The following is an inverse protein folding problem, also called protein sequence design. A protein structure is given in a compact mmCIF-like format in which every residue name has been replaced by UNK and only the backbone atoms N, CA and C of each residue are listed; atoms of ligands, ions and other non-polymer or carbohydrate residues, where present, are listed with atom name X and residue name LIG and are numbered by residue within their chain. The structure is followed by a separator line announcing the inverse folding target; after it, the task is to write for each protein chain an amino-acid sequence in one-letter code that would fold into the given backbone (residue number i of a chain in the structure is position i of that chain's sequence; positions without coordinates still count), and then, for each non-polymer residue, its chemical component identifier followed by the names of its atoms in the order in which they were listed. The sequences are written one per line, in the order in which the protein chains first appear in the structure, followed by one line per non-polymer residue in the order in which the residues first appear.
data_IF_660088164484
#
_entry.id   IF_660088164484
#
_cell.length_a   1.000
_cell.length_b   1.000
_cell.length_c   1.000
_cell.angle_alpha   90.00
_cell.angle_beta   90.00
_cell.angle_gamma   90.00
#
_symmetry.space_group_name_H-M   'P 1'
#
loop_
_entity.id
_entity.type
_entity.pdbx_description
1 polymer ?
#
# COMPACT_ATOMS: atom_id res chain seq x y z
N UNK A 1 12.91 -29.93 -3.80
CA UNK A 1 12.18 -31.13 -3.76
C UNK A 1 13.09 -31.84 -1.99
N UNK A 2 12.66 -31.87 -1.25
CA UNK A 2 13.31 -32.07 0.11
C UNK A 2 12.10 -33.33 0.68
N UNK A 3 11.47 -33.58 0.14
CA UNK A 3 10.47 -34.66 0.58
C UNK A 3 10.12 -35.34 -0.36
N UNK A 4 10.89 -36.51 -0.81
CA UNK A 4 9.84 -37.22 -2.34
C UNK A 4 8.58 -37.88 -1.61
N UNK A 5 8.15 -38.45 -0.79
CA UNK A 5 7.28 -39.06 -0.25
C UNK A 5 5.94 -38.15 0.07
N UNK A 6 6.74 -37.26 0.58
CA UNK A 6 5.37 -36.13 0.77
C UNK A 6 4.47 -35.83 -0.69
N UNK A 7 5.92 -35.87 -1.22
CA UNK A 7 5.39 -34.68 -3.03
C UNK A 7 4.21 -35.82 -3.75
N UNK A 8 4.75 -37.11 -3.15
CA UNK A 8 3.83 -38.12 -4.24
C UNK A 8 3.21 -38.80 -3.54
N UNK A 9 2.81 -38.50 -2.13
CA UNK A 9 1.01 -38.15 -1.25
C UNK A 9 0.42 -37.08 -1.70
N UNK A 10 0.93 -36.16 -1.70
CA UNK A 10 0.26 -34.88 -2.34
C UNK A 10 -0.50 -35.13 -3.62
N UNK A 11 0.40 -35.49 -4.57
CA UNK A 11 -0.01 -35.57 -5.83
C UNK A 11 -1.01 -37.40 -6.17
N UNK A 12 -1.20 -38.26 -5.24
CA UNK A 12 -1.81 -39.07 -5.28
C UNK A 12 -3.25 -38.56 -4.61
N UNK A 13 -3.36 -37.74 -4.06
CA UNK A 13 -4.39 -37.22 -2.85
C UNK A 13 -4.74 -36.17 -4.10
N UNK A 14 -4.54 -35.66 -4.88
CA UNK A 14 -4.97 -34.60 -5.67
C UNK A 14 -5.72 -35.31 -6.83
N UNK A 15 -5.12 -36.30 -7.37
CA UNK A 15 -5.19 -36.59 -8.70
C UNK A 15 -6.63 -37.58 -7.87
N UNK A 16 -6.81 -38.59 -6.95
CA UNK A 16 -7.87 -39.49 -6.52
C UNK A 16 -9.14 -38.43 -6.46
N UNK A 17 -8.97 -37.01 -5.50
CA UNK A 17 -9.89 -36.04 -5.34
C UNK A 17 -10.77 -35.63 -6.67
N UNK A 18 -9.45 -35.01 -7.72
CA UNK A 18 -9.92 -34.86 -8.93
C UNK A 18 -10.61 -36.15 -9.75
N UNK A 19 -10.23 -37.11 -9.66
CA UNK A 19 -11.33 -38.39 -10.28
C UNK A 19 -12.74 -38.32 -9.29
N UNK A 20 -12.37 -38.68 -8.30
CA UNK A 20 -13.68 -38.31 -7.92
C UNK A 20 -14.67 -37.20 -7.86
N UNK A 21 -14.44 -35.90 -8.07
CA UNK A 21 -15.08 -34.86 -8.41
C UNK A 21 -16.02 -35.13 -9.43
N UNK A 22 -14.87 -35.65 -10.74
CA UNK A 22 -15.16 -35.90 -12.15
C UNK A 22 -16.35 -37.01 -12.16
N UNK A 23 -16.18 -38.17 -11.32
CA UNK A 23 -17.30 -39.14 -11.77
C UNK A 23 -18.59 -38.60 -10.91
N UNK A 24 -18.73 -37.23 -9.57
CA UNK A 24 -19.95 -36.88 -9.50
C UNK A 24 -20.18 -36.05 -10.52
N UNK A 25 -19.24 -34.92 -11.54
CA UNK A 25 -19.94 -33.96 -12.05
C UNK A 25 -20.48 -34.78 -13.35
N UNK A 26 -19.81 -36.06 -13.84
CA UNK A 26 -20.23 -36.43 -15.07
C UNK A 26 -21.38 -37.71 -14.62
N UNK A 27 -21.97 -37.73 -13.38
CA UNK A 27 -23.41 -38.41 -12.86
C UNK A 27 -25.02 -37.39 -13.13
N UNK A 28 -24.21 -36.38 -13.50
CA UNK A 28 -25.61 -34.86 -13.35
C UNK A 28 -25.50 -33.99 -11.85
N UNK A 29 -24.62 -34.13 -11.08
CA UNK A 29 -24.45 -33.21 -10.27
C UNK A 29 -23.48 -32.00 -10.53
N UNK A 30 -24.17 -31.30 -11.49
CA UNK A 30 -23.52 -29.71 -12.38
C UNK A 30 -22.76 -29.35 -10.98
N UNK A 31 -21.21 -28.59 -11.07
CA UNK A 31 -21.05 -27.44 -9.78
C UNK A 31 -21.76 -26.48 -9.92
N UNK A 32 -22.83 -26.00 -9.14
CA UNK A 32 -22.62 -24.30 -8.83
C UNK A 32 -22.26 -23.62 -9.45
N UNK A 33 -23.10 -22.62 -10.40
CA UNK A 33 -22.03 -21.67 -11.10
C UNK A 33 -22.30 -20.89 -10.63
N UNK A 34 -21.19 -19.88 -9.68
CA UNK A 34 -20.52 -18.86 -9.52
C UNK A 34 -20.85 -17.22 -9.96
N UNK A 35 -21.35 -16.61 -9.95
CA UNK A 35 -20.90 -15.24 -11.24
C UNK A 35 -19.85 -14.80 -10.51
N UNK A 36 -18.75 -14.79 -11.26
CA UNK A 36 -17.46 -14.17 -10.76
C UNK A 36 -16.97 -12.23 -12.21
N UNK A 37 -17.26 -11.24 -11.69
CA UNK A 37 -17.19 -10.50 -12.54
C UNK A 37 -15.60 -10.14 -12.39
N UNK A 38 -15.31 -9.91 -13.67
CA UNK A 38 -14.05 -9.62 -14.62
C UNK A 38 -14.26 -8.75 -14.69
N UNK A 39 -13.06 -7.63 -14.87
CA UNK A 39 -12.86 -6.44 -14.93
C UNK A 39 -11.74 -6.44 -16.40
N UNK A 40 -12.20 -5.86 -17.46
CA UNK A 40 -11.48 -5.97 -18.39
C UNK A 40 -11.33 -4.43 -19.04
N UNK A 41 -9.94 -4.13 -19.48
CA UNK A 41 -9.51 -2.71 -20.14
C UNK A 41 -10.16 -2.61 -21.02
N UNK A 42 -10.93 -1.62 -21.65
CA UNK A 42 -11.42 -0.94 -22.37
C UNK A 42 -10.96 0.41 -22.99
N UNK A 43 -10.63 -0.29 -24.50
CA UNK A 43 -9.72 1.31 -25.37
C UNK A 43 -8.58 1.76 -24.83
N UNK A 44 -7.08 1.19 -25.65
CA UNK A 44 -6.14 1.36 -25.80
C UNK A 44 -5.66 2.95 -26.24
N UNK A 45 -6.55 3.60 -26.68
CA UNK A 45 -6.60 4.40 -27.20
C UNK A 45 -6.66 6.05 -26.50
N UNK A 46 -7.25 5.98 -25.47
CA UNK A 46 -7.39 6.78 -24.35
C UNK A 46 -6.40 6.27 -23.34
N UNK A 47 -5.15 7.42 -23.15
CA UNK A 47 -4.34 7.19 -21.35
C UNK A 47 -5.38 6.67 -20.12
N UNK A 48 -6.66 6.94 -20.01
CA UNK A 48 -7.24 6.59 -19.30
C UNK A 48 -8.01 5.18 -19.36
N UNK A 49 -7.83 4.03 -18.55
CA UNK A 49 -8.47 2.82 -18.06
C UNK A 49 -9.81 2.97 -18.23
N UNK A 50 -10.78 2.72 -19.16
CA UNK A 50 -12.01 2.84 -18.61
C UNK A 50 -12.27 1.09 -18.47
N UNK A 51 -12.75 0.81 -17.39
CA UNK A 51 -12.99 -0.68 -16.63
C UNK A 51 -14.45 -0.92 -16.95
N UNK A 52 -14.85 -2.05 -17.73
CA UNK A 52 -15.85 -2.87 -18.34
C UNK A 52 -15.91 -4.16 -17.23
N UNK A 53 -17.43 -3.90 -16.46
CA UNK A 53 -17.11 -5.36 -15.78
C UNK A 53 -17.86 -6.29 -16.35
N UNK A 54 -17.71 -7.64 -16.35
CA UNK A 54 -18.12 -8.42 -17.52
C UNK A 54 -18.33 -9.41 -16.28
N UNK A 55 -20.01 -9.84 -16.56
CA UNK A 55 -20.01 -11.07 -15.47
C UNK A 55 -19.88 -12.61 -16.01
N UNK A 56 -18.82 -13.46 -15.86
CA UNK A 56 -18.54 -14.72 -16.35
C UNK A 56 -19.38 -15.74 -14.99
N UNK A 57 -20.06 -16.81 -15.87
CA UNK A 57 -20.37 -17.70 -14.91
C UNK A 57 -19.46 -18.74 -14.97
N UNK A 58 -18.68 -19.36 -13.89
CA UNK A 58 -17.52 -19.94 -13.11
C UNK A 58 -18.00 -20.59 -12.43
N UNK A 59 -17.53 -22.27 -12.70
CA UNK A 59 -17.68 -23.51 -11.77
C UNK A 59 -17.53 -23.33 -10.19
N UNK A 60 -18.36 -23.64 -9.24
CA UNK A 60 -17.91 -23.41 -8.05
C UNK A 60 -17.20 -23.92 -7.43
N UNK A 61 -15.95 -24.87 -7.46
CA UNK A 61 -15.17 -25.82 -7.08
C UNK A 61 -15.29 -25.55 -5.73
N UNK A 62 -15.85 -24.55 -4.95
CA UNK A 62 -15.38 -24.77 -3.51
C UNK A 62 -17.03 -25.52 -2.63
N UNK A 63 -17.74 -25.04 -3.33
CA UNK A 63 -18.96 -25.69 -3.31
C UNK A 63 -18.98 -26.97 -3.57
N UNK A 64 -18.73 -27.42 -4.74
CA UNK A 64 -18.27 -28.76 -5.18
C UNK A 64 -17.56 -29.37 -4.06
N UNK A 65 -16.37 -28.79 -3.76
CA UNK A 65 -15.73 -29.74 -2.63
C UNK A 65 -16.60 -30.20 -1.43
N UNK A 66 -17.08 -28.98 -0.51
CA UNK A 66 -17.87 -28.99 0.18
C UNK A 66 -19.01 -29.82 0.19
N UNK A 67 -19.73 -30.18 -0.38
CA UNK A 67 -20.68 -30.83 -0.67
C UNK A 67 -20.08 -32.38 -0.39
N UNK A 68 -18.81 -33.24 -1.12
CA UNK A 68 -18.90 -34.23 -1.33
C UNK A 68 -17.12 -34.31 -0.16
N UNK A 69 -16.82 -33.51 1.26
CA UNK A 69 -16.10 -33.46 1.90
C UNK A 69 -16.04 -34.75 2.50
N UNK A 70 -17.02 -35.34 2.75
CA UNK A 70 -17.06 -36.33 3.66
C UNK A 70 -16.26 -37.63 3.02
N UNK A 71 -16.43 -37.84 0.97
CA UNK A 71 -16.39 -39.01 0.92
C UNK A 71 -14.73 -38.49 0.12
N UNK A 72 -14.24 -37.16 0.02
CA UNK A 72 -12.98 -37.17 0.25
C UNK A 72 -11.56 -37.75 1.54
N UNK A 73 -12.31 -37.60 2.30
CA UNK A 73 -12.14 -37.53 3.63
C UNK A 73 -11.52 -39.01 3.63
N UNK A 74 -12.31 -40.04 2.92
CA UNK A 74 -12.95 -41.69 2.92
C UNK A 74 -11.55 -41.86 2.06
N UNK A 75 -11.04 -41.38 1.19
CA UNK A 75 -10.04 -41.83 0.38
C UNK A 75 -8.91 -42.27 1.13
N UNK A 76 -8.59 -43.16 0.66
CA UNK A 76 -6.85 -43.75 0.97
C UNK A 76 -6.12 -43.34 1.32
N UNK A 77 -6.17 -42.10 -0.02
CA UNK A 77 -4.71 -41.22 -0.33
C UNK A 77 -5.06 -39.81 0.76
N UNK A 78 -6.24 -39.46 0.98
CA UNK A 78 -6.07 -38.67 1.78
C UNK A 78 -6.00 -38.71 3.19
N UNK A 79 -5.97 -40.07 3.74
CA UNK A 79 -6.23 -40.94 5.01
C UNK A 79 -4.19 -40.83 5.08
N UNK A 80 -3.53 -41.56 3.77
CA UNK A 80 -2.16 -41.60 4.20
C UNK A 80 -1.58 -40.14 4.30
N UNK A 81 -2.17 -39.39 3.24
CA UNK A 81 -1.36 -38.14 3.31
C UNK A 81 -1.31 -37.21 4.61
N UNK A 82 -2.37 -37.67 4.97
CA UNK A 82 -2.97 -36.70 6.55
C UNK A 82 -2.25 -37.18 7.56
N UNK A 83 -1.48 -38.56 7.39
CA UNK A 83 -1.05 -39.67 8.43
C UNK A 83 0.29 -39.28 8.43
N UNK A 84 0.99 -38.91 7.36
CA UNK A 84 2.10 -38.24 6.93
C UNK A 84 2.68 -36.96 7.76
N UNK A 85 1.41 -36.02 7.08
CA UNK A 85 1.53 -34.54 8.02
C UNK A 85 1.34 -34.58 9.48
N UNK A 86 0.77 -35.53 10.09
CA UNK A 86 0.52 -35.27 10.99
C UNK A 86 2.01 -36.06 11.99
N UNK A 87 2.66 -36.91 11.45
CA UNK A 87 4.37 -37.37 11.76
C UNK A 87 5.29 -36.10 11.25
N UNK A 88 5.05 -35.40 10.31
CA UNK A 88 5.89 -34.30 10.14
C UNK A 88 6.04 -33.26 11.19
N UNK A 89 4.85 -33.24 12.15
CA UNK A 89 4.96 -32.19 13.33
C UNK A 89 4.71 -31.24 13.11
N UNK A 90 3.73 -30.63 11.58
CA UNK A 90 2.91 -29.73 11.32
C UNK A 90 1.96 -29.05 12.37
N UNK A 91 2.33 -28.17 13.56
CA UNK A 91 1.56 -28.06 14.54
C UNK A 91 0.49 -28.58 15.44
N UNK A 92 0.91 -28.37 16.55
CA UNK A 92 -0.02 -29.18 17.60
C UNK A 92 -1.59 -29.15 17.89
N UNK A 93 -2.54 -28.90 16.66
CA UNK A 93 -3.82 -28.09 16.64
C UNK A 93 -4.56 -28.93 15.70
N UNK A 94 -4.41 -29.99 15.52
CA UNK A 94 -4.94 -31.23 14.22
C UNK A 94 -5.56 -30.33 13.35
N UNK A 95 -4.95 -29.25 12.34
CA UNK A 95 -5.30 -28.81 11.41
C UNK A 95 -5.25 -29.53 9.95
N UNK A 96 -4.68 -30.65 9.57
CA UNK A 96 -3.97 -31.40 8.65
C UNK A 96 -4.92 -31.81 7.63
N UNK A 97 -6.41 -31.92 7.36
CA UNK A 97 -7.28 -31.83 6.91
C UNK A 97 -7.31 -30.61 6.30
N UNK A 98 -7.28 -29.29 7.23
CA UNK A 98 -8.07 -28.49 6.94
C UNK A 98 -6.42 -27.66 5.36
N UNK A 99 -5.22 -28.06 5.94
CA UNK A 99 -4.21 -27.96 4.93
C UNK A 99 -4.60 -28.99 3.47
N UNK A 100 -5.32 -30.36 3.65
CA UNK A 100 -5.43 -30.76 2.15
C UNK A 100 -6.47 -30.45 1.49
N UNK A 101 -7.49 -29.93 1.96
CA UNK A 101 -8.81 -29.31 1.24
C UNK A 101 -8.11 -28.03 0.96
N UNK A 102 -7.60 -27.03 1.61
CA UNK A 102 -6.90 -25.63 1.33
C UNK A 102 -6.31 -25.17 0.10
N UNK A 103 -5.55 -26.65 0.17
CA UNK A 103 -4.62 -27.56 -1.01
C UNK A 103 -5.41 -27.66 -2.56
N UNK A 104 -6.39 -28.25 -2.13
CA UNK A 104 -7.07 -28.49 -3.33
C UNK A 104 -8.19 -27.52 -3.63
N UNK A 105 -8.74 -26.51 -2.92
CA UNK A 105 -9.64 -25.56 -3.55
C UNK A 105 -8.39 -24.72 -4.11
N UNK A 106 -7.37 -24.59 -3.99
CA UNK A 106 -6.67 -23.40 -4.16
C UNK A 106 -5.86 -24.36 -5.79
N UNK A 107 -5.78 -25.21 -5.94
CA UNK A 107 -5.64 -26.17 -7.38
C UNK A 107 -6.53 -25.91 -8.12
N UNK A 108 -7.66 -26.37 -7.53
CA UNK A 108 -8.78 -26.07 -8.76
C UNK A 108 -8.77 -24.55 -8.79
N UNK A 109 -9.23 -23.30 -8.38
CA UNK A 109 -9.00 -22.14 -8.01
C UNK A 109 -8.14 -22.28 -9.29
N UNK A 110 -7.13 -22.19 -9.24
CA UNK A 110 -5.81 -21.56 -10.37
C UNK A 110 -6.37 -22.50 -12.06
N UNK A 111 -5.96 -23.86 -11.73
CA UNK A 111 -6.55 -24.64 -13.06
C UNK A 111 -8.12 -24.64 -13.78
N UNK A 112 -8.84 -24.11 -13.19
CA UNK A 112 -10.08 -23.64 -13.53
C UNK A 112 -10.78 -25.34 -14.27
N UNK A 113 -10.46 -26.75 -13.74
CA UNK A 113 -10.60 -27.71 -14.44
C UNK A 113 -10.19 -28.74 -13.36
N UNK A 114 -11.40 -30.03 -13.62
CA UNK A 114 -10.66 -31.32 -13.13
C UNK A 114 -9.85 -32.07 -13.73
N UNK A 115 -9.43 -31.37 -14.55
CA UNK A 115 -7.98 -32.47 -15.17
C UNK A 115 -6.91 -32.02 -14.49
N UNK A 116 -5.92 -33.06 -14.35
CA UNK A 116 -4.61 -33.20 -13.80
C UNK A 116 -3.48 -32.28 -14.49
N UNK A 117 -3.28 -31.16 -14.09
CA UNK A 117 -1.74 -30.37 -14.51
C UNK A 117 -0.68 -30.71 -13.41
N UNK A 118 0.02 -30.99 -14.03
CA UNK A 118 1.77 -31.25 -13.86
C UNK A 118 2.36 -29.76 -13.39
N UNK A 119 2.06 -29.28 -13.63
CA UNK A 119 3.07 -28.08 -13.68
C UNK A 119 2.17 -26.94 -12.70
N UNK A 120 1.06 -26.90 -12.58
CA UNK A 120 0.23 -25.61 -11.58
C UNK A 120 0.65 -26.90 -10.39
N UNK A 121 0.29 -28.10 -10.42
CA UNK A 121 0.56 -28.90 -9.25
C UNK A 121 1.90 -28.89 -8.54
N UNK A 122 3.10 -28.90 -9.27
CA UNK A 122 4.45 -28.53 -8.55
C UNK A 122 4.42 -27.23 -8.01
N UNK A 123 4.04 -25.84 -9.20
CA UNK A 123 4.34 -24.81 -8.51
C UNK A 123 3.30 -24.63 -6.86
N UNK A 124 2.59 -24.93 -6.83
CA UNK A 124 1.49 -25.09 -5.52
C UNK A 124 2.20 -26.09 -4.78
N UNK A 125 2.83 -26.76 -4.83
CA UNK A 125 3.33 -28.11 -3.87
C UNK A 125 4.87 -27.54 -3.29
N UNK A 126 5.49 -26.26 -3.90
CA UNK A 126 6.52 -25.90 -3.76
C UNK A 126 6.34 -24.95 -2.25
N UNK A 127 4.95 -24.81 -2.72
CA UNK A 127 4.60 -23.81 -0.90
C UNK A 127 4.55 -24.53 0.16
N UNK A 128 4.20 -25.79 0.25
CA UNK A 128 3.95 -27.04 0.69
C UNK A 128 5.38 -27.10 1.61
N UNK A 129 6.55 -27.39 0.87
CA UNK A 129 7.33 -27.54 1.05
C UNK A 129 8.38 -26.76 2.27
N UNK A 130 7.99 -25.70 1.40
CA UNK A 130 8.79 -24.17 2.41
C UNK A 130 7.98 -23.86 3.42
N UNK A 131 6.95 -24.44 3.74
CA UNK A 131 5.92 -24.48 5.03
C UNK A 131 6.14 -24.94 5.87
N UNK A 132 6.28 -26.64 5.15
CA UNK A 132 6.32 -27.51 6.49
C UNK A 132 8.48 -27.34 6.82
N UNK A 133 8.91 -27.59 5.87
CA UNK A 133 10.42 -28.21 6.09
C UNK A 133 11.23 -26.39 6.00
N UNK A 134 10.91 -25.31 5.83
CA UNK A 134 11.87 -24.54 5.32
C UNK A 134 11.09 -23.43 6.62
N UNK A 135 9.93 -23.31 7.36
CA UNK A 135 8.90 -23.07 8.25
C UNK A 135 9.40 -21.25 7.70
N UNK A 136 9.06 -20.87 6.68
CA UNK A 136 9.21 -19.54 5.98
C UNK A 136 8.11 -19.29 5.17
N UNK A 137 7.20 -18.41 5.33
CA UNK A 137 6.25 -18.00 4.33
C UNK A 137 6.16 -17.00 3.63
N UNK A 138 6.46 -16.78 2.64
CA UNK A 138 6.68 -15.67 2.08
C UNK A 138 5.50 -14.32 1.31
N UNK A 139 5.86 -13.38 1.68
CA UNK A 139 4.30 -12.51 1.86
C UNK A 139 4.50 -11.45 0.73
N UNK A 140 3.80 -11.46 -0.14
CA UNK A 140 3.85 -10.29 -1.27
C UNK A 140 2.62 -9.15 -0.31
N UNK A 141 3.04 -8.35 0.05
CA UNK A 141 1.90 -6.98 0.45
C UNK A 141 2.18 -5.83 -0.85
N UNK A 142 0.66 -5.66 -1.01
CA UNK A 142 0.63 -4.52 -2.21
C UNK A 142 -0.67 -3.58 -1.87
N UNK A 143 -0.18 -2.64 -2.21
CA UNK A 143 -0.91 -1.43 -1.99
C UNK A 143 -1.26 -0.96 -3.21
N UNK A 144 -2.40 -0.20 -3.75
CA UNK A 144 -2.66 0.26 -4.99
C UNK A 144 -2.55 1.97 -4.70
N UNK A 145 -1.75 2.62 -5.55
CA UNK A 145 -1.61 4.06 -5.44
C UNK A 145 -2.36 4.77 -6.50
N UNK A 146 -3.33 5.96 -6.05
CA UNK A 146 -4.44 6.15 -6.81
C UNK A 146 -3.52 7.47 -7.78
N UNK A 147 -4.49 8.01 -8.55
CA UNK A 147 -3.70 8.85 -9.12
C UNK A 147 -1.91 9.37 -9.65
N UNK A 148 -1.35 8.12 -9.68
CA UNK A 148 0.18 7.98 -9.81
C UNK A 148 0.31 7.15 -11.42
N UNK A 149 1.30 8.10 -11.94
CA UNK A 149 1.88 7.40 -13.15
C UNK A 149 3.53 7.71 -13.22
N UNK A 150 3.92 6.95 -14.06
CA UNK A 150 5.17 7.33 -14.56
C UNK A 150 5.72 6.64 -15.51
N UNK A 151 6.50 7.03 -16.48
CA UNK A 151 7.52 6.72 -17.49
C UNK A 151 8.15 5.38 -17.59
N UNK A 152 8.52 4.48 -16.30
CA UNK A 152 8.81 3.58 -15.79
C UNK A 152 7.97 2.41 -15.40
N UNK A 153 8.20 1.23 -15.91
CA UNK A 153 7.24 0.17 -15.65
C UNK A 153 7.35 -0.27 -14.06
N UNK A 154 8.70 0.19 -13.70
CA UNK A 154 9.24 -0.43 -12.00
C UNK A 154 10.55 0.94 -11.49
N UNK A 155 10.24 1.09 -10.18
CA UNK A 155 11.19 2.11 -9.12
C UNK A 155 11.37 1.10 -8.24
N UNK A 156 12.40 0.68 -8.28
CA UNK A 156 13.30 0.15 -6.81
C UNK A 156 13.71 0.57 -5.99
N UNK A 157 12.79 1.02 -4.90
CA UNK A 157 13.43 1.75 -3.96
C UNK A 157 14.34 1.19 -2.78
N UNK A 158 14.93 -0.17 -3.15
CA UNK A 158 15.62 -0.69 -2.22
C UNK A 158 14.63 -1.74 -0.93
N UNK A 159 15.26 -2.74 -0.65
CA UNK A 159 14.55 -3.56 1.02
C UNK A 159 13.62 -4.17 0.59
N UNK A 160 13.39 -4.46 -0.82
CA UNK A 160 12.34 -5.20 -1.59
C UNK A 160 11.32 -4.38 -1.20
N UNK A 161 11.09 -3.22 -1.60
CA UNK A 161 10.25 -1.92 -1.67
C UNK A 161 10.20 -1.42 -3.32
N UNK A 162 9.31 -1.82 -3.86
CA UNK A 162 9.11 -0.83 -5.08
C UNK A 162 7.66 -0.53 -5.55
N UNK A 163 7.91 0.16 -6.82
CA UNK A 163 6.47 0.85 -6.92
C UNK A 163 6.57 0.31 -8.46
N UNK A 164 5.50 -0.01 -8.57
CA UNK A 164 5.07 -1.37 -9.70
C UNK A 164 3.92 -0.66 -10.59
N UNK A 165 4.02 -0.71 -11.96
CA UNK A 165 2.94 -0.52 -12.87
C UNK A 165 2.15 -1.92 -12.56
N UNK A 166 0.80 -1.99 -12.44
CA UNK A 166 0.16 -2.68 -12.15
C UNK A 166 -0.27 -4.05 -13.77
N UNK A 167 -0.39 -5.16 -13.67
CA UNK A 167 -0.86 -5.86 -14.55
C UNK A 167 -2.28 -6.46 -14.78
N UNK A 168 -2.88 -6.57 -15.39
CA UNK A 168 -4.39 -7.36 -15.75
C UNK A 168 -4.83 -7.84 -14.28
N UNK A 169 -3.57 -8.69 -14.46
CA UNK A 169 -4.01 -9.75 -13.52
C UNK A 169 -3.96 -9.06 -11.84
N UNK A 170 -3.20 -8.05 -11.67
CA UNK A 170 -3.56 -7.45 -10.38
C UNK A 170 -4.51 -6.49 -10.52
N UNK A 171 -5.31 -6.01 -11.45
CA UNK A 171 -6.53 -5.24 -11.58
C UNK A 171 -7.85 -6.35 -11.04
N UNK A 172 -7.54 -7.27 -12.28
CA UNK A 172 -8.80 -8.14 -11.74
C UNK A 172 -9.50 -8.26 -10.26
N UNK A 173 -8.06 -8.50 -9.73
CA UNK A 173 -7.68 -9.55 -8.27
C UNK A 173 -8.15 -8.25 -7.17
N UNK A 174 -7.42 -6.72 -7.25
CA UNK A 174 -7.96 -5.57 -6.74
C UNK A 174 -9.30 -5.52 -6.62
N UNK A 175 -9.92 -5.82 -8.42
CA UNK A 175 -11.34 -5.31 -8.34
C UNK A 175 -12.23 -6.58 -7.97
N UNK A 176 -11.94 -7.74 -7.60
CA UNK A 176 -12.82 -8.95 -7.36
C UNK A 176 -12.95 -8.67 -6.10
N UNK A 177 -11.98 -7.92 -5.07
CA UNK A 177 -12.24 -8.07 -3.68
C UNK A 177 -13.05 -6.82 -3.02
N UNK A 178 -12.26 -5.82 -3.81
CA UNK A 178 -13.54 -4.16 -3.91
C UNK A 178 -15.02 -4.59 -4.26
N UNK A 179 -15.25 -5.28 -5.00
CA UNK A 179 -16.71 -5.56 -5.09
C UNK A 179 -17.42 -6.84 -4.22
N UNK A 180 -17.27 -7.33 -3.45
CA UNK A 180 -17.65 -7.64 -2.07
C UNK A 180 -18.19 -6.65 -1.46
N UNK A 181 -17.63 -5.40 -1.64
CA UNK A 181 -18.14 -4.30 -0.51
C UNK A 181 -18.83 -3.12 -1.63
N UNK A 182 -18.49 -3.25 -2.86
CA UNK A 182 -19.17 -1.78 -3.34
C UNK A 182 -20.50 -2.67 -3.81
N UNK A 183 -21.49 -3.10 -3.64
CA UNK A 183 -23.07 -2.51 -4.02
C UNK A 183 -23.48 -1.34 -3.95
N UNK A 184 -22.86 -0.27 -4.00
CA UNK A 184 -23.21 1.05 -4.19
C UNK A 184 -22.44 2.04 -5.03
N UNK A 185 -21.54 1.37 -6.06
CA UNK A 185 -20.59 2.55 -7.04
C UNK A 185 -21.60 2.26 -8.12
N UNK A 186 -21.49 3.24 -8.58
CA UNK A 186 -22.11 3.32 -10.13
C UNK A 186 -21.15 3.18 -11.30
N UNK A 187 -21.56 2.75 -12.39
CA UNK A 187 -20.87 1.70 -13.63
C UNK A 187 -19.58 3.02 -14.39
N UNK A 188 -19.51 3.86 -13.89
CA UNK A 188 -18.70 5.05 -14.78
C UNK A 188 -18.03 5.58 -14.16
N UNK A 189 -17.70 5.31 -12.95
CA UNK A 189 -16.45 5.95 -12.43
C UNK A 189 -15.05 5.05 -12.51
N UNK A 190 -13.84 5.85 -13.70
CA UNK A 190 -12.67 5.42 -13.56
C UNK A 190 -12.10 5.90 -12.40
N UNK A 191 -11.24 4.06 -12.41
CA UNK A 191 -10.65 4.17 -11.08
C UNK A 191 -9.10 4.50 -12.02
N UNK A 192 -8.64 5.85 -11.25
CA UNK A 192 -7.22 6.43 -11.50
C UNK A 192 -5.93 5.35 -10.52
N UNK A 193 -6.01 3.76 -11.11
CA UNK A 193 -5.21 3.39 -10.23
C UNK A 193 -3.94 2.17 -11.60
N UNK A 194 -3.12 2.90 -11.40
CA UNK A 194 -2.11 2.21 -12.86
C UNK A 194 -0.61 1.36 -12.13
N UNK A 195 -0.64 1.99 -10.89
CA UNK A 195 0.11 1.35 -10.44
C UNK A 195 -0.11 1.03 -8.87
N UNK A 196 0.85 0.23 -8.16
CA UNK A 196 1.67 -0.06 -6.31
C UNK A 196 2.15 -0.17 -5.81
N UNK A 197 2.46 -0.05 -4.68
CA UNK A 197 3.68 -0.26 -3.51
C UNK A 197 3.81 -1.52 -3.48
N UNK A 198 4.84 -2.22 -3.64
CA UNK A 198 4.95 -3.61 -3.23
C UNK A 198 6.05 -3.68 -2.94
N UNK A 199 6.10 -4.97 -1.71
CA UNK A 199 7.51 -5.58 -1.38
C UNK A 199 6.88 -7.33 -0.52
N UNK A 200 8.06 -7.83 -0.88
CA UNK A 200 8.22 -8.98 -0.45
C UNK A 200 8.92 -9.19 0.73
N UNK A 201 8.45 -10.34 1.87
CA UNK A 201 8.99 -10.13 2.79
C UNK A 201 8.88 -11.98 3.38
N UNK A 202 10.20 -12.86 3.84
CA UNK A 202 9.82 -13.81 4.45
C UNK A 202 9.87 -13.63 5.80
N UNK A 203 8.74 -14.86 6.51
CA UNK A 203 7.96 -14.37 7.63
C UNK A 203 8.27 -15.77 8.25
N UNK A 204 8.73 -16.33 9.51
CA UNK A 204 8.83 -17.54 9.71
C UNK A 204 7.28 -17.91 10.41
N UNK A 205 7.00 -19.16 9.92
CA UNK A 205 5.46 -19.18 10.75
C UNK A 205 5.34 -20.04 12.05
N UNK A 206 3.95 -18.98 11.86
CA UNK A 206 3.54 -18.69 13.24
C UNK A 206 3.87 -17.71 13.84
N UNK A 207 4.75 -16.89 13.14
CA UNK A 207 4.69 -15.58 13.35
C UNK A 207 3.41 -13.96 13.09
N UNK A 208 3.13 -14.04 14.13
CA UNK A 208 1.79 -12.49 13.93
C UNK A 208 2.39 -12.23 12.61
N UNK A 209 1.31 -11.68 11.49
CA UNK A 209 1.66 -10.64 10.96
C UNK A 209 1.91 -9.15 11.04
N UNK A 210 2.99 -8.52 11.12
CA UNK A 210 2.77 -7.32 11.39
C UNK A 210 1.99 -5.87 10.43
N UNK A 211 1.12 -6.35 9.75
CA UNK A 211 0.15 -5.49 9.46
C UNK A 211 0.49 -4.17 9.44
N UNK A 212 0.72 -3.21 10.65
CA UNK A 212 0.90 -2.40 11.24
C UNK A 212 2.75 -1.76 10.30
N UNK A 213 3.51 -2.90 10.04
CA UNK A 213 4.85 -2.63 9.64
C UNK A 213 4.68 -2.28 7.95
N UNK A 214 3.50 -2.81 7.75
CA UNK A 214 3.80 -2.47 6.33
C UNK A 214 2.64 -1.13 5.62
N UNK A 215 1.88 -1.11 6.44
CA UNK A 215 1.54 0.47 6.76
C UNK A 215 2.23 1.47 6.88
N UNK A 216 3.03 1.87 7.83
CA UNK A 216 3.96 2.21 7.71
C UNK A 216 5.37 2.23 6.69
N UNK A 217 5.41 1.31 5.69
CA UNK A 217 6.51 1.23 4.70
C UNK A 217 5.24 2.07 3.66
N UNK A 218 3.86 1.70 3.54
CA UNK A 218 2.84 2.81 2.51
C UNK A 218 2.94 4.09 2.91
N UNK A 219 2.50 4.51 3.95
CA UNK A 219 2.87 5.89 4.73
C UNK A 219 4.29 6.34 4.42
N UNK A 220 5.26 5.73 4.36
CA UNK A 220 6.46 6.40 4.33
C UNK A 220 6.85 6.68 2.89
N UNK A 221 6.22 6.18 1.99
CA UNK A 221 6.26 5.87 0.21
C UNK A 221 5.84 7.11 -0.28
N UNK A 222 4.41 7.46 0.37
CA UNK A 222 3.66 8.70 0.02
C UNK A 222 4.03 9.69 0.33
N UNK A 223 4.75 9.84 1.99
CA UNK A 223 5.24 10.83 2.28
C UNK A 223 6.43 11.10 1.63
N UNK A 224 7.24 10.63 0.81
CA UNK A 224 8.56 10.76 0.14
C UNK A 224 8.35 11.18 -1.27
N UNK A 225 7.16 10.51 -1.73
CA UNK A 225 6.67 11.06 -2.65
C UNK A 225 6.10 12.35 -3.01
N UNK A 226 5.26 12.64 -1.62
CA UNK A 226 4.57 14.01 -1.26
C UNK A 226 5.71 15.23 -1.43
N UNK A 227 7.00 15.02 -0.30
CA UNK A 227 7.82 15.49 -0.44
C UNK A 227 9.23 15.75 -1.57
N UNK A 228 8.71 14.78 -3.04
CA UNK A 228 9.89 15.04 -4.22
C UNK A 228 9.11 15.96 -4.80
N UNK A 229 7.71 15.74 -4.98
CA UNK A 229 6.96 16.65 -5.34
C UNK A 229 5.89 17.41 -5.61
N UNK A 230 5.16 18.59 -5.87
CA UNK A 230 3.88 18.82 -5.65
C UNK A 230 3.39 17.73 -6.86
N UNK A 231 1.46 17.39 -6.33
CA UNK A 231 0.59 16.63 -6.06
C UNK A 231 -0.11 15.69 -5.44
N UNK A 232 -1.04 15.60 -5.74
CA UNK A 232 -2.26 14.81 -4.76
C UNK A 232 -1.80 12.85 -5.21
N UNK A 233 -1.13 12.34 -4.33
CA UNK A 233 -0.79 10.85 -4.34
C UNK A 233 -1.59 10.52 -2.92
N UNK A 234 -2.76 9.47 -3.67
CA UNK A 234 -2.92 8.44 -2.44
C UNK A 234 -4.03 8.95 -1.35
N UNK A 235 -5.13 9.25 -2.09
CA UNK A 235 -6.26 9.22 -1.36
C UNK A 235 -6.96 8.37 -0.50
N UNK A 236 -6.49 7.61 0.42
CA UNK A 236 -6.50 6.46 0.52
C UNK A 236 -6.54 7.23 2.30
N UNK A 237 -7.43 7.00 3.17
CA UNK A 237 -7.29 7.59 4.32
C UNK A 237 -6.46 5.65 5.08
N UNK A 238 -5.52 6.11 5.50
CA UNK A 238 -4.46 5.25 6.00
C UNK A 238 -4.49 4.35 7.10
N UNK A 239 -5.97 5.34 7.82
CA UNK A 239 -5.78 5.51 9.43
C UNK A 239 -6.92 3.90 9.78
N UNK A 240 -7.55 3.99 8.49
CA UNK A 240 -9.23 2.71 9.31
C UNK A 240 -9.05 1.58 8.22
N UNK A 241 -8.49 1.39 6.82
CA UNK A 241 -8.87 0.19 6.64
C UNK A 241 -7.72 0.04 5.34
N UNK A 242 -6.38 -0.56 5.67
CA UNK A 242 -5.11 -0.97 4.86
C UNK A 242 -5.68 -1.66 4.26
N UNK A 243 -5.98 -1.53 3.33
CA UNK A 243 -5.81 -2.73 1.94
C UNK A 243 -4.78 -3.21 1.66
N UNK A 244 -4.20 -4.36 2.68
CA UNK A 244 -3.32 -5.17 2.43
C UNK A 244 -3.20 -6.54 1.94
N UNK A 245 -2.98 -7.02 0.69
CA UNK A 245 -3.25 -8.16 -0.31
C UNK A 245 -1.96 -8.85 -0.21
N UNK A 246 -2.52 -10.07 0.88
CA UNK A 246 -1.51 -10.84 1.05
C UNK A 246 -1.62 -12.07 -0.41
N UNK A 247 -0.52 -11.48 -1.36
CA UNK A 247 -0.39 -12.61 -2.59
C UNK A 247 0.59 -13.57 -2.42
N UNK A 248 0.30 -14.74 -2.02
CA UNK A 248 1.06 -15.83 -1.91
C UNK A 248 1.37 -15.90 -3.22
N UNK A 249 2.63 -16.48 -3.62
CA UNK A 249 3.06 -16.51 -4.67
C UNK A 249 3.04 -18.12 -4.73
N UNK A 250 2.89 -18.95 -3.82
CA UNK A 250 2.40 -20.22 -3.60
C UNK A 250 1.00 -20.32 -2.48
N UNK A 251 0.96 -21.64 -2.38
CA UNK A 251 -0.21 -22.30 -1.60
C UNK A 251 0.09 -21.99 -0.19
N UNK A 252 -1.28 -21.81 0.63
CA UNK A 252 -1.03 -21.39 2.03
C UNK A 252 -2.25 -22.40 2.87
N UNK A 253 -1.84 -22.14 3.54
CA UNK A 253 -2.69 -24.22 4.56
C UNK A 253 -3.58 -23.32 5.40
N UNK A 254 -3.02 -22.21 6.04
CA UNK A 254 -4.68 -21.42 6.73
C UNK A 254 -4.35 -19.53 6.51
N UNK A 255 -5.29 -19.30 6.23
CA UNK A 255 -5.63 -17.36 6.45
C UNK A 255 -6.92 -17.58 6.19
N UNK A 256 -7.01 -16.89 7.44
CA UNK A 256 -8.27 -15.86 7.18
C UNK A 256 -7.56 -14.77 7.05
N UNK A 257 -8.21 -14.36 5.54
CA UNK A 257 -8.07 -13.09 4.72
C UNK A 257 -8.24 -11.98 5.85
N UNK A 258 -7.15 -11.28 6.15
CA UNK A 258 -7.24 -10.01 6.88
C UNK A 258 -7.94 -8.93 5.93
N UNK A 259 -9.28 -9.23 6.85
CA UNK A 259 -10.24 -8.21 5.68
C UNK A 259 -9.88 -6.92 6.04
N UNK A 260 -9.00 -6.06 5.03
CA UNK A 260 -8.76 -5.03 4.98
C UNK A 260 -10.10 -4.63 4.15
N UNK A 261 -10.53 -3.58 4.74
CA UNK A 261 -12.02 -2.75 3.63
C UNK A 261 -11.29 -1.21 3.24
N UNK A 262 -11.00 -1.37 1.74
CA UNK A 262 -10.78 -0.36 1.21
C UNK A 262 -11.87 0.86 1.05
N UNK A 263 -11.78 1.69 2.27
CA UNK A 263 -12.80 2.99 2.45
C UNK A 263 -12.30 3.59 0.81
N UNK A 264 -12.80 4.23 0.02
CA UNK A 264 -12.68 4.31 -0.92
C UNK A 264 -13.53 6.36 -0.87
N UNK A 265 -12.88 7.04 -0.04
CA UNK A 265 -13.01 8.46 0.46
C UNK A 265 -13.77 8.68 -0.71
N UNK A 266 -14.30 9.69 -0.77
CA UNK A 266 -14.69 10.63 -1.96
C UNK A 266 -13.86 11.18 -2.85
N UNK A 267 -14.09 10.98 -4.26
CA UNK A 267 -13.49 11.54 -5.15
C UNK A 267 -13.38 12.99 -4.76
N UNK A 268 -11.96 13.39 -4.78
CA UNK A 268 -11.19 14.72 -5.13
C UNK A 268 -10.75 14.32 -6.21
N UNK A 269 -11.55 15.01 -6.96
CA UNK A 269 -11.16 15.62 -8.47
C UNK A 269 -10.05 16.54 -8.71
N UNK A 270 -8.82 15.62 -7.97
CA UNK A 270 -7.37 15.85 -8.17
C UNK A 270 -7.02 16.70 -9.88
N UNK A 271 -6.90 18.30 -10.23
CA UNK A 271 -6.76 18.87 -11.22
C UNK A 271 -5.46 18.35 -11.89
N UNK A 272 -4.46 17.80 -11.12
CA UNK A 272 -3.57 17.49 -11.76
C UNK A 272 -2.78 15.84 -11.45
N UNK A 273 -2.53 14.92 -12.16
CA UNK A 273 -2.40 13.83 -12.60
C UNK A 273 -0.58 13.65 -11.20
N UNK A 274 -0.31 13.14 -10.59
CA UNK A 274 0.83 13.16 -10.05
C UNK A 274 2.01 11.82 -10.84
N UNK A 275 3.10 12.31 -11.50
CA UNK A 275 3.74 11.69 -12.71
C UNK A 275 5.35 11.94 -12.53
N UNK A 276 5.90 10.68 -12.42
CA UNK A 276 7.29 10.70 -12.49
C UNK A 276 8.19 10.41 -13.82
N UNK A 277 8.98 11.24 -14.09
CA UNK A 277 9.74 10.88 -15.22
C UNK A 277 10.87 10.18 -15.55
N UNK A 278 10.99 9.42 -16.11
CA UNK A 278 12.14 8.83 -16.22
C UNK A 278 13.73 9.06 -15.69
N UNK A 279 13.74 10.66 -15.95
CA UNK A 279 15.19 11.20 -15.72
C UNK A 279 15.18 11.67 -13.83
N UNK A 280 13.89 11.63 -13.37
CA UNK A 280 13.20 12.17 -11.93
C UNK A 280 13.57 10.70 -10.96
N UNK A 281 13.67 8.94 -11.29
CA UNK A 281 13.17 8.12 -10.44
C UNK A 281 14.74 8.09 -9.88
N UNK A 282 15.91 8.37 -10.41
CA UNK A 282 17.47 8.57 -9.37
C UNK A 282 17.45 9.66 -8.46
N UNK A 283 16.31 10.54 -8.45
CA UNK A 283 16.28 11.73 -7.26
C UNK A 283 15.88 11.48 -6.47
N UNK A 284 14.59 10.42 -6.74
CA UNK A 284 12.98 10.39 -6.02
C UNK A 284 13.81 8.90 -4.83
N UNK A 285 14.93 8.16 -5.64
CA UNK A 285 15.80 6.73 -4.95
C UNK A 285 16.46 8.01 -4.02
N UNK A 286 17.00 8.67 -4.33
CA UNK A 286 18.39 9.43 -3.37
C UNK A 286 17.49 10.23 -2.37
N UNK A 287 16.30 10.94 -2.78
CA UNK A 287 15.14 11.52 -1.53
C UNK A 287 14.53 9.78 -0.40
N UNK A 288 14.34 8.68 -0.88
CA UNK A 288 13.78 7.89 -0.66
C UNK A 288 14.99 7.24 0.85
N UNK A 289 16.20 6.85 -0.04
CA UNK A 289 17.43 6.37 0.89
C UNK A 289 17.92 7.68 2.23
N UNK A 290 17.26 8.94 1.79
CA UNK A 290 17.98 9.71 3.11
C UNK A 290 16.63 10.07 4.36
N UNK A 291 15.48 9.74 3.39
CA UNK A 291 14.60 9.45 4.48
C UNK A 291 14.79 7.97 5.34
N UNK A 292 14.65 7.21 4.58
CA UNK A 292 14.92 5.99 5.46
C UNK A 292 16.01 5.44 6.66
N UNK A 293 17.34 6.51 6.21
CA UNK A 293 18.06 6.42 7.11
C UNK A 293 18.23 7.37 7.51
N UNK A 294 17.34 8.33 8.05
CA UNK A 294 17.20 9.39 8.92
C UNK A 294 16.28 9.03 10.62
N UNK A 295 17.43 9.45 11.49
CA UNK A 295 17.21 9.66 12.95
C UNK A 295 15.93 10.20 13.55
N UNK A 296 15.09 9.48 13.28
CA UNK A 296 12.99 10.40 13.56
C UNK A 296 13.73 10.51 15.26
N UNK A 297 13.86 9.22 15.99
CA UNK A 297 14.37 9.29 17.17
C UNK A 297 14.88 10.79 18.01
N UNK A 298 16.25 10.93 17.56
CA UNK A 298 17.25 11.93 17.91
C UNK A 298 16.35 13.74 17.22
N UNK A 299 15.77 13.17 16.08
CA UNK A 299 15.32 14.22 15.13
C UNK A 299 14.06 14.18 15.54
N UNK A 300 13.00 14.40 16.58
CA UNK A 300 11.72 14.56 16.93
C UNK A 300 10.63 15.61 15.85
N UNK A 301 11.00 16.88 16.09
CA UNK A 301 10.88 18.06 15.22
C UNK A 301 10.57 17.69 13.61
N UNK A 302 11.45 16.99 13.35
CA UNK A 302 11.04 16.81 11.65
C UNK A 302 10.16 15.37 11.27
N UNK A 303 10.02 14.80 12.33
CA UNK A 303 8.99 13.54 12.51
C UNK A 303 7.39 14.11 12.65
N UNK A 304 7.59 15.38 13.43
CA UNK A 304 6.14 15.98 14.05
C UNK A 304 6.40 17.34 12.39
N UNK A 305 7.15 17.65 12.04
CA UNK A 305 6.87 18.52 10.47
C UNK A 305 6.51 17.45 9.31
N UNK A 306 6.71 16.38 8.82
CA UNK A 306 6.44 15.08 8.37
C UNK A 306 5.18 15.11 8.34
N UNK A 307 4.83 14.67 9.64
CA UNK A 307 3.14 13.89 10.01
C UNK A 307 2.09 15.33 9.70
N UNK A 308 2.54 16.54 9.88
CA UNK A 308 1.63 17.77 10.07
C UNK A 308 1.51 18.04 8.37
N UNK A 309 2.69 18.03 7.83
CA UNK A 309 2.77 18.12 6.05
C UNK A 309 2.04 17.01 5.93
N UNK A 310 1.63 15.84 5.42
CA UNK A 310 1.21 15.11 5.54
C UNK A 310 -0.14 15.32 5.74
N UNK A 311 -0.55 15.47 7.09
CA UNK A 311 -2.26 16.10 7.33
C UNK A 311 -3.14 16.71 6.38
N UNK A 312 -1.89 17.45 6.28
CA UNK A 312 -2.73 18.91 5.22
C UNK A 312 -3.05 18.11 4.03
N UNK A 313 -2.21 17.17 3.29
CA UNK A 313 -2.67 16.86 2.26
C UNK A 313 -4.31 15.75 2.53
N UNK A 314 -4.54 15.27 3.42
CA UNK A 314 -5.91 14.64 4.28
C UNK A 314 -7.02 15.82 4.25
N UNK A 315 -6.42 17.30 4.42
CA UNK A 315 -7.45 18.01 4.42
C UNK A 315 -8.60 18.49 3.52
N UNK A 316 -9.49 18.96 3.33
CA UNK A 316 -10.17 19.55 2.07
C UNK A 316 -10.38 20.93 2.09
N UNK A 317 -10.44 20.84 3.47
CA UNK A 317 -10.43 23.33 3.42
C UNK A 317 -8.73 23.52 3.67
N UNK A 318 -9.38 24.58 2.75
CA UNK A 318 -8.05 25.37 2.58
C UNK A 318 -7.08 26.28 3.86
N UNK A 319 -7.95 26.15 4.90
CA UNK A 319 -7.60 27.38 5.84
C UNK A 319 -7.04 25.80 7.03
N UNK A 320 -7.68 24.45 6.91
CA UNK A 320 -7.34 23.53 7.75
C UNK A 320 -5.59 22.84 7.14
N UNK A 321 -5.96 23.10 5.46
CA UNK A 321 -4.37 23.29 5.09
C UNK A 321 -3.09 24.29 5.66
N UNK A 322 -3.56 25.50 5.69
CA UNK A 322 -2.60 26.43 6.36
C UNK A 322 -2.32 26.10 7.25
N UNK A 323 -3.29 26.19 8.67
CA UNK A 323 -2.66 25.57 9.68
C UNK A 323 -1.75 24.39 10.11
N UNK A 324 -2.17 23.09 9.40
CA UNK A 324 -1.46 22.22 9.65
C UNK A 324 0.41 22.33 8.73
N UNK A 325 0.62 23.24 7.90
CA UNK A 325 1.90 23.43 7.23
C UNK A 325 2.63 24.62 8.30
N UNK A 326 1.76 25.79 8.58
CA UNK A 326 2.33 26.84 8.99
C UNK A 326 2.64 25.89 10.39
N UNK A 327 1.98 24.98 11.15
CA UNK A 327 2.71 23.88 12.30
C UNK A 327 4.04 22.96 12.15
N UNK A 328 3.93 22.69 10.47
CA UNK A 328 4.93 22.27 9.92
C UNK A 328 6.58 22.92 10.20
N UNK A 329 6.49 24.49 9.43
CA UNK A 329 7.22 25.12 10.07
C UNK A 329 7.62 25.90 11.41
N UNK A 330 6.83 25.82 12.24
CA UNK A 330 6.71 26.10 13.86
C UNK A 330 7.75 24.76 14.48
N UNK A 331 7.24 23.56 14.27
CA UNK A 331 8.08 22.42 14.53
C UNK A 331 9.37 22.41 13.89
N UNK A 332 9.74 23.03 13.06
CA UNK A 332 10.95 23.07 12.74
C UNK A 332 11.77 24.29 13.29
N UNK A 333 11.55 25.19 13.18
CA UNK A 333 11.96 26.73 13.53
C UNK A 333 12.13 26.95 14.59
N UNK A 334 11.29 26.78 15.41
CA UNK A 334 10.82 27.79 17.09
C UNK A 334 10.98 26.75 18.37
N UNK A 335 11.55 27.02 19.43
CA UNK A 335 11.67 26.54 20.17
C UNK A 335 10.88 26.11 21.41
N UNK A 336 10.78 25.28 22.15
CA UNK A 336 9.70 25.84 23.20
C UNK A 336 9.98 26.74 24.14
N UNK A 337 11.07 27.06 24.46
CA UNK A 337 11.29 27.93 25.81
C UNK A 337 10.97 29.72 24.60
N UNK A 338 10.87 29.48 23.62
CA UNK A 338 10.27 30.77 22.98
C UNK A 338 9.02 31.54 22.94
N UNK A 339 8.55 32.09 23.72
CA UNK A 339 7.09 33.16 23.71
C UNK A 339 7.33 34.27 23.25
N UNK A 340 8.16 35.18 22.86
CA UNK A 340 8.13 36.41 22.07
C UNK A 340 8.33 36.23 20.34
N UNK A 341 7.83 37.39 19.64
CA UNK A 341 8.28 37.31 18.37
C UNK A 341 8.38 36.33 17.26
N UNK A 342 7.32 35.26 17.75
CA UNK A 342 7.23 33.61 16.75
C UNK A 342 6.77 34.23 15.45
N UNK A 343 6.34 35.05 15.10
CA UNK A 343 6.08 35.37 13.61
C UNK A 343 7.13 36.06 13.03
N UNK A 344 8.16 36.73 13.51
CA UNK A 344 9.69 37.45 12.82
C UNK A 344 10.35 36.53 13.20
N UNK A 345 10.44 35.65 13.81
CA UNK A 345 11.45 34.88 14.21
C UNK A 345 11.23 33.07 12.91
N UNK A 346 10.14 32.59 13.38
CA UNK A 346 9.50 31.80 11.90
C UNK A 346 10.10 32.23 10.80
N UNK A 347 9.69 33.74 10.25
CA UNK A 347 9.48 34.07 9.13
C UNK A 347 11.16 34.29 8.60
N UNK A 348 11.83 34.76 9.35
CA UNK A 348 13.40 34.88 9.37
C UNK A 348 14.31 33.80 9.29
N UNK A 349 14.13 32.90 10.43
CA UNK A 349 14.91 31.44 10.13
C UNK A 349 14.42 30.81 8.50
N UNK A 350 13.16 30.59 8.16
CA UNK A 350 12.74 29.68 7.37
C UNK A 350 13.52 30.19 6.26
N UNK A 351 12.97 31.69 5.97
CA UNK A 351 13.71 32.17 4.75
C UNK A 351 15.09 32.27 4.42
N UNK A 352 15.98 32.26 5.54
CA UNK A 352 17.39 32.29 5.56
C UNK A 352 17.62 30.66 5.38
N UNK A 353 17.01 29.74 5.84
CA UNK A 353 17.36 28.13 5.48
C UNK A 353 17.10 27.65 4.59
N UNK A 354 16.28 28.35 3.61
CA UNK A 354 15.56 27.66 2.09
C UNK A 354 16.28 28.95 0.87
N UNK A 355 16.20 30.20 1.09
CA UNK A 355 16.28 31.05 0.24
C UNK A 355 17.74 31.00 0.17
N UNK A 356 18.34 32.06 -1.33
CA UNK A 356 19.25 31.50 -1.89
C UNK A 356 19.99 32.69 -2.02
N UNK A 357 18.75 34.24 -2.91
CA UNK A 357 19.20 35.14 -3.10
C UNK A 357 18.48 36.30 -2.12
N UNK A 358 18.72 37.72 -1.73
CA UNK A 358 18.29 38.61 -0.91
C UNK A 358 16.61 38.53 -1.37
N UNK A 359 15.90 38.71 -3.08
CA UNK A 359 15.04 39.21 -2.98
C UNK A 359 14.28 37.78 -2.86
N UNK A 360 14.93 36.42 -2.75
CA UNK A 360 13.98 35.47 -2.73
C UNK A 360 13.26 35.51 -0.51
N UNK A 361 14.97 35.04 -0.04
CA UNK A 361 15.06 35.28 1.16
C UNK A 361 13.85 36.43 1.27
N UNK A 362 13.46 37.76 0.74
CA UNK A 362 12.50 38.82 1.80
C UNK A 362 11.39 37.80 1.13
N UNK A 363 11.30 37.66 0.31
CA UNK A 363 9.98 37.21 -0.43
C UNK A 363 9.05 36.03 0.43
N UNK A 364 9.99 35.00 0.68
CA UNK A 364 9.85 34.42 1.82
C UNK A 364 9.48 34.39 2.95
N UNK A 365 10.12 35.58 3.18
CA UNK A 365 9.54 36.22 4.75
C UNK A 365 8.49 36.51 4.21
N UNK A 366 7.95 37.47 3.90
CA UNK A 366 6.80 38.44 3.76
C UNK A 366 5.58 37.14 3.41
N UNK A 367 5.49 36.17 3.04
CA UNK A 367 4.93 35.23 2.53
C UNK A 367 4.58 34.38 3.94
N UNK A 368 5.85 34.16 4.89
CA UNK A 368 5.51 33.43 5.98
C UNK A 368 4.71 34.02 7.04
N UNK A 369 5.26 35.28 7.49
CA UNK A 369 4.60 36.70 7.99
C UNK A 369 2.83 36.94 7.69
N UNK A 370 2.78 37.18 6.74
CA UNK A 370 1.39 36.98 6.04
C UNK A 370 0.79 35.81 6.28
N UNK A 371 1.18 34.43 6.09
CA UNK A 371 0.52 33.33 6.55
C UNK A 371 0.43 33.23 8.01
N UNK A 372 1.60 33.28 9.13
CA UNK A 372 1.17 33.28 10.10
C UNK A 372 -0.04 34.31 10.65
N UNK A 373 -0.27 35.40 10.07
CA UNK A 373 -1.58 35.91 10.72
C UNK A 373 -2.39 36.01 10.27
N UNK A 374 -2.39 35.21 9.10
CA UNK A 374 -3.58 34.38 8.43
C UNK A 374 -4.27 33.51 9.47
N UNK A 375 -3.47 32.17 9.70
CA UNK A 375 -3.64 31.38 10.72
C UNK A 375 -4.11 31.76 11.96
N UNK A 376 -3.22 32.82 12.18
CA UNK A 376 -3.75 33.35 13.97
C UNK A 376 -5.47 34.19 13.68
N UNK A 377 -5.70 34.70 12.40
CA UNK A 377 -7.40 34.99 12.25
C UNK A 377 -8.22 33.95 11.97
N UNK A 378 -7.87 32.63 11.67
CA UNK A 378 -8.50 31.45 11.11
C UNK A 378 -8.55 31.25 12.28
N UNK A 379 -8.12 30.49 13.37
CA UNK A 379 -7.98 30.52 14.66
C UNK A 379 -9.22 30.90 15.62
N UNK A 380 -8.93 32.10 15.90
CA UNK A 380 -10.09 32.75 16.50
C UNK A 380 -11.31 33.49 15.41
N UNK A 381 -11.48 32.54 14.52
CA UNK A 381 -12.48 33.08 14.18
C UNK A 381 -12.99 34.29 13.28
N UNK A 382 -11.64 34.89 13.15
CA UNK A 382 -12.20 36.38 12.44
C UNK A 382 -11.83 36.25 10.68
N UNK A 383 -11.23 35.39 9.72
CA UNK A 383 -11.04 35.09 8.66
C UNK A 383 -11.80 35.93 7.32
N UNK A 384 -11.49 36.53 7.02
CA UNK A 384 -12.35 37.35 5.74
C UNK A 384 -11.46 37.28 4.71
N UNK A 385 -10.58 36.31 4.09
CA UNK A 385 -9.88 36.37 3.22
C UNK A 385 -10.46 35.86 2.22
N UNK A 386 -10.37 36.45 0.41
CA UNK A 386 -11.25 35.83 -0.60
C UNK A 386 -10.06 33.98 -0.84
N UNK A 387 -11.32 33.53 -0.75
CA UNK A 387 -10.52 32.36 -1.03
C UNK A 387 -9.33 31.57 -2.01
N UNK A 388 -9.35 32.48 -3.47
CA UNK A 388 -8.61 32.28 -4.39
C UNK A 388 -7.02 33.34 -3.47
N UNK A 389 -6.53 34.02 -2.72
CA UNK A 389 -5.69 34.31 -2.25
C UNK A 389 -5.36 33.19 -1.05
N UNK A 390 -6.43 32.94 -0.53
CA UNK A 390 -5.30 32.51 0.53
C UNK A 390 -4.76 30.54 0.13
N UNK A 391 -5.66 30.30 -1.09
CA UNK A 391 -5.30 28.92 -1.92
C UNK A 391 -4.01 29.06 -2.84
N UNK A 392 -3.41 30.33 -3.19
CA UNK A 392 -2.52 30.56 -3.94
C UNK A 392 -1.64 30.82 -2.47
N UNK A 393 -1.26 31.88 -1.27
CA UNK A 393 -0.29 31.61 -0.18
C UNK A 393 -0.29 30.29 0.56
N UNK A 394 -1.46 29.29 1.05
CA UNK A 394 -1.31 28.08 1.08
C UNK A 394 -0.31 27.07 0.32
N UNK A 395 -0.51 27.18 -1.14
CA UNK A 395 -0.08 26.53 -2.12
C UNK A 395 1.97 27.15 -1.74
N UNK A 396 2.06 28.21 -1.62
CA UNK A 396 3.85 28.56 -1.69
C UNK A 396 3.90 28.31 -0.29
N UNK A 397 3.53 28.18 1.03
CA UNK A 397 3.88 27.97 2.22
C UNK A 397 4.15 26.24 2.35
N UNK A 398 2.93 25.46 1.30
CA UNK A 398 3.29 24.04 1.35
C UNK A 398 4.86 23.75 0.25
N UNK A 399 4.89 24.89 -0.23
CA UNK A 399 6.64 24.42 -1.08
C UNK A 399 7.54 24.79 0.23
N UNK A 400 7.13 25.82 0.26
CA UNK A 400 8.63 26.03 1.46
C UNK A 400 8.65 25.05 2.70
N UNK A 401 7.88 24.58 3.11
CA UNK A 401 7.40 23.21 3.50
C UNK A 401 8.43 21.86 2.93
N UNK A 402 8.01 21.63 1.98
CA UNK A 402 8.81 20.81 1.23
C UNK A 402 10.19 20.65 0.57
N UNK A 403 10.38 22.14 0.76
CA UNK A 403 12.01 22.69 0.43
C UNK A 403 12.66 22.60 2.08
N UNK A 404 12.17 22.88 3.12
CA UNK A 404 12.77 22.79 4.18
C UNK A 404 12.69 20.93 5.21
N UNK A 405 11.53 20.51 4.62
CA UNK A 405 11.86 18.83 4.86
C UNK A 405 12.94 18.59 4.11
N UNK A 406 13.01 18.09 3.21
CA UNK A 406 13.98 17.95 2.27
C UNK A 406 15.35 18.22 2.42
N UNK A 407 15.61 19.55 2.93
CA UNK A 407 17.10 19.74 3.55
C UNK A 407 17.61 19.70 4.75
N UNK A 408 16.35 19.20 5.85
CA UNK A 408 16.91 18.64 7.04
C UNK A 408 17.04 17.45 6.73
N UNK A 409 16.44 16.36 5.80
CA UNK A 409 17.08 15.37 5.35
C UNK A 409 17.94 15.03 4.75
N UNK A 410 18.04 15.91 4.26
CA UNK A 410 19.94 15.92 3.09
C UNK A 410 20.92 16.63 4.38
N UNK A 411 20.47 17.52 4.98
CA UNK A 411 21.74 17.50 6.37
C UNK A 411 21.96 16.64 7.25
N UNK A 412 21.12 15.39 7.80
CA UNK A 412 20.99 14.80 8.94
C UNK A 412 21.49 15.66 10.28
N UNK A 413 20.97 16.46 10.61
CA UNK A 413 21.25 17.67 11.68
C UNK A 413 19.99 17.49 12.43
N UNK A 414 20.50 17.82 13.76
CA UNK A 414 19.59 18.36 14.59
C UNK A 414 18.81 19.74 14.71
N UNK A 415 17.53 20.07 14.33
CA UNK A 415 16.91 21.36 14.14
C UNK A 415 17.78 22.60 15.06
N UNK A 416 17.99 22.12 16.39
CA UNK A 416 18.47 23.49 16.78
C UNK A 416 19.94 23.70 16.35
N UNK A 417 20.54 22.76 16.28
CA UNK A 417 21.78 23.05 16.02
C UNK A 417 21.48 24.11 14.04
N UNK A 418 20.89 23.82 13.77
CA UNK A 418 20.84 24.97 12.67
C UNK A 418 20.12 26.03 12.88
N UNK A 419 19.31 25.58 13.71
CA UNK A 419 18.55 27.27 14.39
C UNK A 419 20.09 28.12 14.94
N UNK A 420 20.47 27.66 15.38
CA UNK A 420 21.68 28.07 16.24
C UNK A 420 22.52 28.68 15.22
N UNK A 421 23.42 28.13 14.14
CA UNK A 421 24.22 28.84 13.25
C UNK A 421 22.93 29.37 12.54
N UNK A 422 21.65 29.50 11.81
CA UNK A 422 21.50 30.62 11.56
C UNK A 422 21.41 31.88 12.17
N UNK A 423 21.44 31.88 13.72
CA UNK A 423 21.16 32.90 14.27
C UNK A 423 22.49 33.66 14.31
N UNK A 424 23.58 33.19 14.59
CA UNK A 424 25.03 33.21 14.60
C UNK A 424 25.50 34.07 12.93
N UNK A 425 24.57 33.95 12.25
CA UNK A 425 24.96 34.09 10.86
C UNK A 425 24.00 35.68 10.10
N UNK A 426 23.15 35.62 11.16
CA UNK A 426 22.44 36.87 11.30
C UNK A 426 22.84 38.15 12.36
N UNK A 427 24.22 37.38 13.42
CA UNK A 427 24.93 38.37 14.26
C UNK A 427 26.34 38.61 13.46
#
# INVERSE_FOLDING_TARGET
MENQELHRLYKSFLESSLLLLNKKVNTGEIPGMQQEIYFRKYNESSKTYNIKSEIELVPDFGKLIDNYKNEIEELPQFITCRKLLIKVNINKDNHESIYLFSFLKYYLQINQSLNFNVKIFNKIYSGVEDFIFRNKINIKHVFPLKNFKSEVDEIDLGDNIKIKKLTEKDFDEIFKETKKEISYFSSDESMDVYYQIETVESIENGTALDNYRFAIICYNVISVLRLFKNGIIGDVKLYEHNYVKYKYESWEPIWQPVKGSITMVQQIKAPQKYSILSQEVGDLIKLWKKYNNYDFNKNKSVDIAIRRFNYAYEKKIVEDKLIDYMITLEALFLKESENNELNYRLALRTALFIGSKKQEINQIRENIKKAYDIRSKIVHGSSKIKHEKLQELTYKIEEYDRLTIRKFLCLNKDTKEEIEKIEKDIL
#
